data_IF_044881844320
#
_entry.id   IF_044881844320
#
_cell.length_a   1.000
_cell.length_b   1.000
_cell.length_c   1.000
_cell.angle_alpha   90.00
_cell.angle_beta   90.00
_cell.angle_gamma   90.00
#
_symmetry.space_group_name_H-M   'P 1'
#
loop_
_entity.id
_entity.type
_entity.pdbx_description
1 polymer ?
#
# COMPACT_ATOMS: atom_id res chain seq x y z
N UNK A 1 8.90 -44.29 13.81
CA UNK A 1 8.58 -42.81 14.95
C UNK A 1 8.81 -42.53 12.58
N UNK A 2 7.51 -42.58 12.26
CA UNK A 2 7.99 -41.58 10.73
C UNK A 2 7.60 -40.60 10.93
N UNK A 3 8.70 -39.57 10.73
CA UNK A 3 8.96 -37.96 10.26
C UNK A 3 8.10 -37.77 8.93
N UNK A 4 7.33 -37.24 8.27
CA UNK A 4 6.59 -36.83 7.52
C UNK A 4 7.05 -35.90 7.48
N UNK A 5 8.05 -35.40 6.61
CA UNK A 5 8.55 -34.07 5.67
C UNK A 5 6.99 -33.28 4.95
N UNK A 6 6.47 -32.49 6.18
CA UNK A 6 5.29 -31.86 5.94
C UNK A 6 6.86 -30.58 4.94
N UNK A 7 6.38 -30.79 3.57
CA UNK A 7 6.54 -29.91 2.74
C UNK A 7 6.09 -28.60 3.29
N UNK A 8 7.04 -27.82 3.71
CA UNK A 8 6.13 -26.00 3.76
C UNK A 8 6.03 -25.86 2.59
N UNK A 9 5.37 -25.67 1.83
CA UNK A 9 4.64 -24.87 0.65
C UNK A 9 4.29 -23.68 1.07
N UNK A 10 5.65 -22.91 0.38
CA UNK A 10 5.67 -21.41 0.31
C UNK A 10 4.57 -20.82 -0.17
N UNK A 11 2.99 -20.45 0.47
CA UNK A 11 1.97 -20.06 0.23
C UNK A 11 2.17 -18.80 -0.67
N UNK A 12 2.48 -19.33 -2.09
CA UNK A 12 2.56 -18.17 -3.01
C UNK A 12 1.34 -18.04 -3.65
N UNK A 13 0.58 -16.95 -3.21
CA UNK A 13 -0.51 -16.67 -3.22
C UNK A 13 -0.54 -16.26 -5.26
N UNK A 14 -0.82 -16.73 -5.54
CA UNK A 14 -0.03 -16.42 -6.99
C UNK A 14 -1.89 -16.71 -8.02
N UNK A 15 -2.33 -16.08 -8.39
CA UNK A 15 -3.46 -16.18 -9.57
C UNK A 15 -3.55 -15.14 -10.60
N UNK A 16 -3.49 -15.45 -11.96
CA UNK A 16 -2.68 -14.56 -12.93
C UNK A 16 -3.51 -12.86 -13.09
N UNK A 17 -5.34 -13.02 -11.93
CA UNK A 17 -5.65 -11.98 -12.21
C UNK A 17 -4.63 -11.16 -11.05
N UNK A 18 -4.67 -11.72 -9.33
CA UNK A 18 -3.75 -10.93 -8.78
C UNK A 18 -2.70 -9.86 -8.96
N UNK A 19 -1.56 -11.02 -9.85
CA UNK A 19 -0.23 -10.50 -10.75
C UNK A 19 -1.08 -9.46 -11.54
N UNK A 20 -2.11 -9.30 -12.32
CA UNK A 20 -2.49 -8.51 -13.91
C UNK A 20 -2.69 -7.32 -12.37
N UNK A 21 -3.04 -7.65 -11.59
CA UNK A 21 -3.99 -6.28 -10.79
C UNK A 21 -2.49 -5.49 -9.93
N UNK A 22 -1.70 -5.90 -9.30
CA UNK A 22 -0.01 -6.28 -8.89
C UNK A 22 0.49 -5.34 -10.18
N UNK A 23 0.80 -5.57 -11.11
CA UNK A 23 1.60 -5.06 -12.63
C UNK A 23 0.52 -4.07 -12.65
N UNK A 24 -0.97 -3.14 -12.99
CA UNK A 24 -1.42 -2.47 -13.19
C UNK A 24 -0.81 -1.28 -12.09
N UNK A 25 -1.52 -1.34 -10.72
CA UNK A 25 -1.36 -0.65 -9.99
C UNK A 25 0.27 -0.33 -8.83
N UNK A 26 1.05 -1.12 -9.96
CA UNK A 26 2.47 -0.53 -9.92
C UNK A 26 2.71 0.07 -10.56
N UNK A 27 1.91 0.17 -11.71
CA UNK A 27 2.39 1.02 -13.24
C UNK A 27 1.76 2.35 -12.89
N UNK A 28 0.02 2.55 -12.69
CA UNK A 28 0.22 3.65 -11.88
C UNK A 28 0.72 4.24 -10.60
N UNK A 29 1.13 3.50 -9.69
CA UNK A 29 2.35 4.45 -8.56
C UNK A 29 3.46 4.91 -9.27
N UNK A 30 3.90 4.14 -10.36
CA UNK A 30 5.10 4.71 -10.83
C UNK A 30 4.91 5.88 -11.63
N UNK A 31 3.88 6.34 -11.94
CA UNK A 31 3.12 7.61 -12.45
C UNK A 31 3.57 8.63 -11.41
N UNK A 32 2.96 8.47 -10.06
CA UNK A 32 2.97 9.19 -9.47
C UNK A 32 4.16 9.73 -8.93
N UNK A 33 5.24 8.48 -8.11
CA UNK A 33 6.06 8.32 -8.02
C UNK A 33 7.22 9.44 -8.89
N UNK A 34 7.34 9.21 -10.00
CA UNK A 34 8.02 9.63 -10.66
C UNK A 34 7.79 11.43 -10.66
N UNK A 35 7.09 12.08 -10.08
CA UNK A 35 6.52 13.35 -9.71
C UNK A 35 7.81 14.09 -8.44
N UNK A 36 7.87 13.07 -8.12
CA UNK A 36 8.93 12.83 -6.64
C UNK A 36 10.25 12.37 -6.75
N UNK A 37 10.51 11.91 -7.93
CA UNK A 37 11.49 11.09 -8.35
C UNK A 37 13.30 11.83 -7.81
N UNK A 38 13.13 13.47 -7.85
CA UNK A 38 13.86 14.04 -6.98
C UNK A 38 14.64 14.11 -5.69
N UNK A 39 13.65 13.06 -4.75
CA UNK A 39 13.79 12.98 -3.68
C UNK A 39 13.71 11.31 -4.34
N UNK A 40 14.87 10.48 -4.12
CA UNK A 40 14.59 9.17 -4.38
C UNK A 40 14.53 8.39 -2.89
N UNK A 41 14.78 8.78 -1.92
CA UNK A 41 14.60 8.28 -0.53
C UNK A 41 13.51 8.20 -0.19
N UNK A 42 12.99 10.14 -0.52
CA UNK A 42 11.02 9.47 -0.12
C UNK A 42 10.13 8.90 -0.98
N UNK A 43 10.55 8.80 -2.63
CA UNK A 43 10.29 7.80 -3.25
C UNK A 43 10.62 6.50 -3.27
N UNK A 44 11.92 5.70 -2.97
CA UNK A 44 11.57 4.46 -1.99
C UNK A 44 10.35 3.94 -0.95
N UNK A 45 10.66 5.09 0.05
CA UNK A 45 10.20 4.78 1.19
C UNK A 45 8.10 4.85 0.78
N UNK A 46 7.69 5.76 0.15
CA UNK A 46 6.49 5.65 -0.31
C UNK A 46 6.30 3.80 -1.11
N UNK A 47 6.88 3.70 -1.93
CA UNK A 47 7.01 2.64 -2.72
C UNK A 47 7.14 1.03 -1.86
N UNK A 48 7.82 1.19 -0.29
CA UNK A 48 8.28 0.07 0.12
C UNK A 48 6.95 0.12 1.52
N UNK A 49 6.20 1.23 1.72
CA UNK A 49 5.25 1.59 2.41
C UNK A 49 3.90 0.58 1.63
N UNK A 50 3.43 1.44 0.39
CA UNK A 50 2.16 1.06 -0.28
C UNK A 50 2.71 -0.75 -0.70
N UNK A 51 4.28 -1.36 -0.71
CA UNK A 51 4.03 -2.52 -1.02
C UNK A 51 3.90 -3.55 -0.09
N UNK A 52 4.20 -3.32 1.32
CA UNK A 52 3.71 -3.32 2.69
C UNK A 52 2.33 -3.63 2.77
N UNK A 53 1.81 -2.56 3.15
CA UNK A 53 -0.20 -2.44 2.53
C UNK A 53 -0.65 -3.16 2.15
N UNK A 54 0.01 -3.68 0.59
CA UNK A 54 -0.79 -4.28 0.04
C UNK A 54 -0.69 -5.87 0.39
N UNK A 55 0.67 -6.26 0.71
CA UNK A 55 0.75 -7.40 1.27
C UNK A 55 0.08 -7.84 2.51
N UNK A 56 -0.28 -6.82 3.80
CA UNK A 56 -0.77 -7.23 4.60
C UNK A 56 -2.56 -7.34 4.37
N UNK A 57 -2.67 -6.33 3.33
CA UNK A 57 -4.32 -6.16 2.74
C UNK A 57 -4.68 -7.70 2.10
N UNK A 58 -3.40 -8.41 1.58
CA UNK A 58 -3.92 -9.52 0.63
C UNK A 58 -3.90 -10.78 1.32
N UNK A 59 -2.80 -10.95 2.26
CA UNK A 59 -2.65 -11.65 3.36
C UNK A 59 -3.76 -11.83 4.43
N UNK A 60 -4.26 -10.67 4.66
CA UNK A 60 -5.81 -10.92 5.57
C UNK A 60 -7.07 -11.37 4.51
N UNK A 61 -6.88 -11.41 3.84
CA UNK A 61 -7.94 -12.35 2.50
C UNK A 61 -7.64 -13.59 1.99
N UNK A 62 -6.81 -13.69 2.23
CA UNK A 62 -5.92 -15.52 1.45
C UNK A 62 -5.56 -16.51 2.29
N UNK A 63 -4.74 -15.82 3.12
CA UNK A 63 -4.58 -16.52 4.04
C UNK A 63 -4.69 -15.62 6.06
N UNK A 64 -5.64 -15.66 6.01
CA UNK A 64 -5.80 -15.04 7.80
C UNK A 64 -4.96 -15.56 8.61
N UNK A 65 -4.58 -15.02 9.49
CA UNK A 65 -3.52 -15.45 10.39
C UNK A 65 -2.09 -15.83 10.36
N UNK A 66 -1.92 -15.92 8.99
CA UNK A 66 -0.82 -15.44 8.82
C UNK A 66 -0.02 -14.83 7.83
N UNK A 67 1.38 -14.24 7.71
CA UNK A 67 2.06 -13.20 6.96
C UNK A 67 1.71 -12.17 7.28
N UNK A 68 0.56 -11.86 7.87
CA UNK A 68 -0.02 -9.95 8.26
C UNK A 68 0.62 -9.30 9.43
N UNK A 69 0.78 -8.03 9.47
CA UNK A 69 1.43 -7.25 10.50
C UNK A 69 0.32 -7.16 11.29
N UNK A 70 -0.50 -5.80 10.28
CA UNK A 70 -1.51 -5.38 11.21
C UNK A 70 -3.09 -5.72 10.84
N UNK A 71 -3.31 -6.28 9.79
CA UNK A 71 -4.44 -6.24 9.85
C UNK A 71 -4.60 -8.56 9.30
N UNK A 72 -5.26 -9.11 10.80
CA UNK A 72 -5.22 -10.14 10.95
C UNK A 72 -5.79 -10.87 9.92
N UNK A 73 -7.37 -10.50 10.21
CA UNK A 73 -9.08 -11.49 9.15
C UNK A 73 -9.35 -10.50 8.96
N UNK A 74 -9.82 -10.71 7.40
CA UNK A 74 -10.72 -10.41 6.11
C UNK A 74 -12.13 -10.77 6.86
N UNK A 75 -13.00 -9.98 6.30
CA UNK A 75 -14.50 -10.51 6.46
C UNK A 75 -14.64 -11.53 5.18
N UNK A 76 -14.11 -11.20 3.99
CA UNK A 76 -13.78 -11.80 2.80
C UNK A 76 -12.93 -13.01 2.38
N UNK A 77 -13.04 -13.93 1.60
CA UNK A 77 -11.70 -14.78 1.76
C UNK A 77 -11.41 -15.21 0.38
N UNK A 78 -11.97 -14.35 -0.52
CA UNK A 78 -11.66 -14.80 -2.06
C UNK A 78 -10.90 -13.87 -2.95
N UNK A 79 -10.58 -14.27 -4.17
CA UNK A 79 -9.62 -13.77 -5.08
C UNK A 79 -10.17 -12.14 -5.64
N UNK A 80 -11.59 -12.43 -5.61
CA UNK A 80 -12.28 -10.37 -5.62
C UNK A 80 -11.97 -9.88 -4.31
N UNK A 81 -11.76 -10.62 -3.33
CA UNK A 81 -11.56 -9.57 -2.13
C UNK A 81 -10.17 -9.42 -1.93
N UNK A 82 -9.36 -9.80 -2.68
CA UNK A 82 -8.28 -9.65 -2.41
C UNK A 82 -7.60 -8.59 -3.08
N UNK A 83 -8.61 -8.87 -4.45
CA UNK A 83 -8.13 -7.89 -5.31
C UNK A 83 -8.69 -6.25 -4.84
N UNK A 84 -9.62 -6.30 -4.66
CA UNK A 84 -10.23 -5.08 -3.63
C UNK A 84 -9.66 -4.38 -2.61
N UNK A 85 -9.00 -5.45 -1.83
CA UNK A 85 -8.15 -5.21 -0.94
C UNK A 85 -6.74 -4.19 -1.59
N UNK A 86 -6.04 -5.11 -2.31
CA UNK A 86 -4.81 -4.78 -3.01
C UNK A 86 -4.82 -3.76 -3.69
N UNK A 87 -6.09 -3.23 -4.09
CA UNK A 87 -6.48 -1.57 -4.87
C UNK A 87 -6.55 -0.21 -4.21
N UNK A 88 -7.61 -1.34 -3.17
CA UNK A 88 -7.73 0.33 -2.43
C UNK A 88 -6.84 0.39 -1.18
N UNK A 89 -5.46 -0.73 -1.20
CA UNK A 89 -4.59 -0.52 0.40
C UNK A 89 -3.51 0.50 -0.64
N UNK A 90 -3.05 0.53 -2.41
CA UNK A 90 -2.91 0.58 -3.24
C UNK A 90 -3.19 2.10 -2.95
N UNK A 91 -4.34 2.73 -3.55
CA UNK A 91 -4.61 3.63 -3.66
C UNK A 91 -4.32 4.61 -2.54
N UNK A 92 -5.11 4.41 -1.21
CA UNK A 92 -4.94 5.09 0.04
C UNK A 92 -3.69 5.37 0.61
N UNK A 93 -2.81 4.63 -0.21
CA UNK A 93 -1.11 4.89 0.51
C UNK A 93 -0.77 6.40 -0.23
N UNK A 94 -1.05 6.01 -2.05
CA UNK A 94 -0.86 7.19 -2.50
C UNK A 94 -1.40 8.43 -2.34
N UNK A 95 -2.71 8.19 -2.00
CA UNK A 95 -3.95 9.33 -1.46
C UNK A 95 -3.44 10.19 -0.43
N UNK A 96 -2.51 9.44 0.52
CA UNK A 96 -2.17 9.83 1.77
C UNK A 96 -0.80 10.87 1.52
N UNK A 97 -0.23 10.65 0.46
CA UNK A 97 0.96 11.58 -0.16
C UNK A 97 1.10 12.59 -1.07
N UNK A 98 -0.35 11.93 -2.06
CA UNK A 98 -0.18 13.08 -2.79
C UNK A 98 -1.59 13.27 -2.70
N UNK A 99 -1.36 15.07 -2.02
CA UNK A 99 -2.53 15.55 -1.51
C UNK A 99 -3.53 16.48 -2.54
N UNK A 100 -2.86 17.13 -3.84
CA UNK A 100 -3.40 17.55 -4.95
C UNK A 100 -4.39 17.49 -5.48
N UNK A 101 -5.65 18.19 -5.51
CA UNK A 101 -7.34 17.70 -5.69
C UNK A 101 -7.64 17.09 -7.07
N UNK A 102 -6.35 17.23 -7.96
CA UNK A 102 -6.33 16.65 -9.42
C UNK A 102 -5.98 15.42 -8.72
N UNK A 103 -4.75 15.27 -8.67
CA UNK A 103 -3.77 13.60 -8.19
C UNK A 103 -5.04 12.73 -7.02
N UNK A 104 -5.61 13.65 -6.27
CA UNK A 104 -6.67 12.40 -5.81
C UNK A 104 -7.86 12.21 -6.35
N UNK A 105 -8.58 13.17 -7.08
CA UNK A 105 -9.40 12.69 -8.23
C UNK A 105 -9.15 11.69 -9.12
N UNK A 106 -7.72 11.94 -9.68
CA UNK A 106 -6.79 10.82 -10.91
C UNK A 106 -6.91 9.66 -10.19
N UNK A 107 -6.58 9.25 -8.86
CA UNK A 107 -6.10 7.92 -7.98
C UNK A 107 -7.42 7.78 -8.21
N UNK A 108 -8.71 8.29 -7.35
CA UNK A 108 -10.02 8.16 -7.15
C UNK A 108 -10.58 7.53 -8.75
N UNK A 109 -10.47 7.90 -9.91
CA UNK A 109 -11.20 7.44 -11.29
C UNK A 109 -10.29 5.98 -11.38
N UNK A 110 -8.81 5.77 -11.09
CA UNK A 110 -8.57 4.33 -11.52
C UNK A 110 -9.12 3.72 -10.39
N UNK A 111 -9.13 4.09 -8.94
CA UNK A 111 -9.73 3.06 -8.12
C UNK A 111 -10.98 2.25 -8.93
N UNK A 112 -12.06 3.39 -9.03
CA UNK A 112 -13.28 2.98 -8.96
C UNK A 112 -13.35 2.44 -10.48
N UNK A 113 -12.25 2.25 -11.66
CA UNK A 113 -12.23 1.40 -12.78
C UNK A 113 -11.62 -0.14 -12.34
N UNK A 114 -10.67 0.19 -11.25
CA UNK A 114 -10.65 -1.04 -10.51
C UNK A 114 -11.45 -2.04 -10.20
N UNK A 115 -12.31 -1.20 -9.26
CA UNK A 115 -13.43 -1.60 -8.56
C UNK A 115 -14.59 -2.31 -9.24
N UNK A 116 -14.48 -1.46 -10.45
CA UNK A 116 -15.65 -1.98 -11.67
C UNK A 116 -15.48 -3.72 -12.08
N UNK A 117 -14.31 -3.88 -12.13
CA UNK A 117 -13.92 -4.87 -13.11
C UNK A 117 -14.57 -6.27 -11.51
N UNK A 118 -14.86 -5.94 -10.57
CA UNK A 118 -15.12 -6.97 -9.64
C UNK A 118 -16.63 -7.25 -9.68
N UNK A 119 -17.34 -8.31 -9.99
CA UNK A 119 -18.60 -8.77 -9.99
C UNK A 119 -19.24 -8.91 -8.59
N UNK A 120 -18.48 -9.40 -7.74
CA UNK A 120 -18.78 -9.94 -6.51
C UNK A 120 -18.81 -8.88 -5.40
N UNK A 121 -19.84 -8.21 -5.05
CA UNK A 121 -19.90 -6.80 -3.95
C UNK A 121 -20.29 -7.48 -2.97
N UNK A 122 -20.22 -8.14 -2.60
CA UNK A 122 -19.78 -8.82 -1.09
C UNK A 122 -18.08 -8.74 -0.51
N UNK A 123 -18.26 -9.12 -1.60
CA UNK A 123 -16.44 -9.59 -1.44
C UNK A 123 -15.67 -8.20 -1.69
N UNK A 124 -16.13 -7.89 -3.06
CA UNK A 124 -15.58 -6.28 -3.29
C UNK A 124 -15.90 -5.31 -1.62
N UNK A 125 -16.60 -5.51 -1.14
CA UNK A 125 -17.10 -4.68 -0.25
C UNK A 125 -15.87 -5.26 0.99
N UNK A 126 -15.88 -6.50 1.30
CA UNK A 126 -15.13 -6.93 2.37
C UNK A 126 -13.19 -6.92 2.01
N UNK A 127 -12.98 -6.54 0.99
CA UNK A 127 -11.56 -6.29 0.07
C UNK A 127 -11.89 -5.03 0.73
N UNK A 128 -12.34 -3.83 0.15
CA UNK A 128 -11.83 -2.74 0.38
C UNK A 128 -12.08 -2.20 2.03
N UNK A 129 -12.65 -2.67 2.51
CA UNK A 129 -12.63 -2.26 4.21
C UNK A 129 -11.23 -3.37 4.72
N UNK A 130 -10.86 -4.11 4.22
CA UNK A 130 -9.59 -4.77 4.92
C UNK A 130 -8.27 -3.93 3.71
N UNK A 131 -8.56 -3.36 3.12
CA UNK A 131 -6.96 -2.85 1.82
C UNK A 131 -6.95 -1.26 2.77
N UNK A 132 -8.38 -0.67 3.11
CA UNK A 132 -8.64 1.04 4.30
C UNK A 132 -7.96 0.37 5.05
N UNK A 133 -8.38 -0.19 5.97
CA UNK A 133 -7.12 -0.45 7.27
C UNK A 133 -6.33 -1.02 7.36
N UNK A 134 -5.19 -1.77 6.26
CA UNK A 134 -4.12 -1.64 6.18
C UNK A 134 -3.25 -0.64 5.52
N UNK A 135 -3.80 -0.26 4.52
CA UNK A 135 -3.79 1.29 4.54
C UNK A 135 -3.43 2.44 5.58
N UNK A 136 -3.90 2.38 6.02
CA UNK A 136 -4.41 3.27 7.58
C UNK A 136 -3.81 2.93 8.49
N UNK A 137 -2.95 1.42 8.87
CA UNK A 137 -2.08 0.85 9.54
C UNK A 137 -0.78 1.64 9.09
N UNK A 138 -0.56 1.45 7.88
CA UNK A 138 0.46 1.63 7.43
C UNK A 138 1.17 3.22 7.42
N UNK A 139 0.09 3.82 6.45
CA UNK A 139 -0.07 5.39 6.87
C UNK A 139 0.53 5.90 8.63
N UNK A 140 -0.54 5.67 9.31
CA UNK A 140 -0.21 5.74 10.37
C UNK A 140 1.15 5.74 11.03
N UNK A 141 2.01 4.40 11.25
CA UNK A 141 3.08 3.65 11.62
C UNK A 141 4.27 4.29 10.71
N UNK A 142 4.07 4.94 9.18
CA UNK A 142 5.35 5.04 8.54
C UNK A 142 4.84 7.25 8.42
N UNK A 143 4.11 7.57 8.87
CA UNK A 143 3.44 9.21 8.25
C UNK A 143 5.13 9.66 8.60
N UNK A 144 6.20 9.58 9.10
CA UNK A 144 7.44 10.42 9.38
C UNK A 144 8.18 9.90 8.30
N UNK A 145 7.92 9.08 7.44
CA UNK A 145 8.66 8.18 6.35
C UNK A 145 8.37 9.19 5.20
N UNK A 146 7.15 9.06 4.93
CA UNK A 146 6.39 9.71 3.80
C UNK A 146 5.66 11.10 3.88
N UNK A 147 5.61 11.49 4.52
CA UNK A 147 4.84 12.70 5.27
C UNK A 147 5.78 14.02 5.25
N UNK A 148 7.08 13.34 4.43
CA UNK A 148 7.92 14.92 4.62
C UNK A 148 7.76 16.13 4.46
N UNK A 149 7.01 16.58 4.64
CA UNK A 149 6.72 18.37 4.83
C UNK A 149 7.91 19.25 5.34
N UNK A 150 9.25 18.99 6.17
CA UNK A 150 9.77 19.43 6.99
C UNK A 150 11.41 19.84 7.43
N UNK A 151 11.39 18.05 7.46
CA UNK A 151 13.30 17.59 7.99
C UNK A 151 13.95 18.72 7.48
N UNK A 152 13.84 19.32 5.95
CA UNK A 152 15.22 19.70 5.84
C UNK A 152 14.88 21.49 5.91
N UNK A 153 13.82 22.15 6.26
CA UNK A 153 13.53 23.32 6.69
C UNK A 153 14.67 23.37 7.86
N UNK A 154 14.40 22.55 9.32
CA UNK A 154 14.86 22.65 10.46
C UNK A 154 16.53 22.81 10.65
N UNK A 155 17.15 21.91 10.05
CA UNK A 155 18.32 21.11 9.36
C UNK A 155 19.36 22.92 9.16
N UNK A 156 18.66 23.38 8.12
CA UNK A 156 19.10 24.70 7.35
C UNK A 156 19.03 25.62 8.05
N UNK A 157 17.96 26.05 8.86
CA UNK A 157 17.85 27.17 9.79
C UNK A 157 18.86 27.09 11.24
N UNK A 158 19.00 25.71 11.73
CA UNK A 158 19.75 25.49 13.18
C UNK A 158 21.35 25.70 12.56
N UNK A 159 22.01 25.09 11.13
CA UNK A 159 23.13 25.38 11.26
C UNK A 159 23.46 27.08 10.54
N UNK A 160 22.68 27.42 9.81
CA UNK A 160 22.88 28.93 9.65
C UNK A 160 22.87 29.91 11.04
N UNK A 161 22.38 29.41 12.07
CA UNK A 161 22.38 30.09 13.53
C UNK A 161 23.88 29.62 14.16
N UNK A 162 24.01 28.69 13.94
CA UNK A 162 25.39 28.28 14.63
C UNK A 162 26.48 28.95 14.09
N UNK A 163 26.43 29.24 12.45
CA UNK A 163 27.47 29.83 11.66
C UNK A 163 27.83 31.07 12.01
N UNK A 164 26.43 32.10 12.44
CA UNK A 164 26.31 33.57 12.99
C UNK A 164 26.39 33.77 14.42
N UNK A 165 26.66 33.07 14.85
CA UNK A 165 27.17 32.96 16.54
C UNK A 165 28.76 32.24 17.06
N UNK A 166 29.23 32.34 16.12
CA UNK A 166 30.53 31.90 15.74
C UNK A 166 31.54 32.84 15.33
#
# INVERSE_FOLDING_TARGET
MNLSTTDLAATTVSSPKLDLIQATWTHIAERYLKRIENNRILTGRVRAVRLLAVHDAVHSVIDPGNGHIYKDISEGSTIEAAFAAAVKASHDVLAAVFTDDDDREDLADHLEESLSLIGKEDEKEAGVLSGADAAAAYVRNFALLIVNRGATRRTRFQHQRELAVA
#
